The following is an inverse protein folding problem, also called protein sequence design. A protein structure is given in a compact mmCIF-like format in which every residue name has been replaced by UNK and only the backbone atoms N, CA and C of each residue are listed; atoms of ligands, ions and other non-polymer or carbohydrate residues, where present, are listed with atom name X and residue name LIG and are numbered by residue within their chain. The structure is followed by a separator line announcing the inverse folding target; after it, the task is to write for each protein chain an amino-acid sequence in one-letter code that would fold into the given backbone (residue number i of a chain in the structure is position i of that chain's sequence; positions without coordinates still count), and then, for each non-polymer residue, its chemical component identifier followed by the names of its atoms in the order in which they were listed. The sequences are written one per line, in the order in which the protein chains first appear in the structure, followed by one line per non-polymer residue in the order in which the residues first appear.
data_IF_585707060615
#
_entry.id   IF_585707060615
#
_cell.length_a   1.000
_cell.length_b   1.000
_cell.length_c   1.000
_cell.angle_alpha   90.00
_cell.angle_beta   90.00
_cell.angle_gamma   90.00
#
_symmetry.space_group_name_H-M   'P 1'
#
loop_
_entity.id
_entity.type
_entity.pdbx_description
1 polymer ?
#
# COMPACT_ATOMS: atom_id res chain seq x y z
N UNK A 1 23.44 -11.11 24.49
CA UNK A 1 24.70 -11.98 23.79
C UNK A 1 24.16 -12.12 22.04
N UNK A 2 24.67 -11.73 20.98
CA UNK A 2 24.28 -11.90 19.80
C UNK A 2 23.86 -13.45 19.68
N UNK A 3 22.55 -13.61 19.17
CA UNK A 3 21.73 -14.86 18.99
C UNK A 3 23.01 -15.36 17.57
N UNK A 4 23.54 -16.50 18.34
CA UNK A 4 24.49 -17.59 17.20
C UNK A 4 23.25 -18.51 16.36
N UNK A 5 23.89 -17.49 15.30
CA UNK A 5 22.44 -18.65 14.16
C UNK A 5 23.36 -19.84 13.50
N UNK A 6 22.61 -20.94 13.51
CA UNK A 6 23.10 -22.43 12.71
C UNK A 6 24.06 -22.16 11.74
N UNK A 7 24.62 -22.98 11.56
CA UNK A 7 25.80 -22.87 10.31
C UNK A 7 25.48 -22.79 8.88
N UNK A 8 24.18 -24.07 9.00
CA UNK A 8 23.10 -23.87 7.60
C UNK A 8 23.13 -22.67 7.07
N UNK A 9 22.47 -21.42 8.54
CA UNK A 9 21.64 -20.02 8.27
C UNK A 9 22.85 -19.32 7.64
N UNK A 10 23.91 -19.76 8.18
CA UNK A 10 25.22 -18.46 7.87
C UNK A 10 25.75 -18.74 6.39
N UNK A 11 25.66 -19.94 6.17
CA UNK A 11 25.76 -20.43 4.82
C UNK A 11 24.33 -19.76 3.60
N UNK A 12 23.35 -20.18 3.97
CA UNK A 12 22.62 -20.00 2.98
C UNK A 12 22.68 -18.15 2.73
N UNK A 13 23.00 -17.62 4.42
CA UNK A 13 23.17 -16.06 3.98
C UNK A 13 24.39 -15.57 3.08
N UNK A 14 25.42 -16.52 3.18
CA UNK A 14 26.61 -15.86 2.15
C UNK A 14 26.83 -16.93 0.82
N UNK A 15 25.47 -17.96 0.52
CA UNK A 15 24.89 -17.93 -0.86
C UNK A 15 24.12 -16.73 -1.77
N UNK A 16 23.18 -16.23 -0.52
CA UNK A 16 22.53 -15.31 -0.90
C UNK A 16 22.99 -13.92 -1.44
N UNK A 17 24.11 -13.88 -0.03
CA UNK A 17 25.17 -12.60 -0.08
C UNK A 17 26.24 -12.63 -1.66
N UNK A 18 26.24 -14.16 -2.19
CA UNK A 18 27.39 -14.33 -3.22
C UNK A 18 26.86 -13.86 -5.09
N UNK A 19 25.23 -14.47 -4.72
CA UNK A 19 24.41 -14.54 -5.89
C UNK A 19 23.67 -13.04 -6.31
N UNK A 20 23.25 -11.88 -5.24
CA UNK A 20 23.45 -10.63 -4.74
C UNK A 20 24.32 -10.00 -5.68
N UNK A 21 25.62 -10.37 -5.29
CA UNK A 21 27.26 -9.73 -5.63
C UNK A 21 27.40 -9.92 -7.05
N UNK A 22 27.22 -11.05 -7.87
CA UNK A 22 27.05 -11.65 -9.18
C UNK A 22 25.86 -11.50 -9.87
N UNK A 23 24.58 -10.83 -9.34
CA UNK A 23 23.48 -9.89 -10.21
C UNK A 23 24.25 -8.70 -10.15
N UNK A 24 24.92 -7.80 -9.11
CA UNK A 24 25.25 -6.59 -9.44
C UNK A 24 26.25 -6.66 -10.51
N UNK A 25 27.02 -7.46 -10.78
CA UNK A 25 28.00 -7.42 -11.39
C UNK A 25 27.63 -7.47 -12.82
N UNK A 26 26.58 -8.29 -12.90
CA UNK A 26 26.08 -8.71 -14.29
C UNK A 26 25.21 -7.34 -14.68
N UNK A 27 24.49 -6.62 -13.45
CA UNK A 27 23.61 -5.13 -13.75
C UNK A 27 24.75 -4.25 -14.18
N UNK A 28 26.04 -3.78 -13.91
CA UNK A 28 27.27 -3.05 -14.43
C UNK A 28 27.71 -3.51 -16.12
N UNK A 29 27.12 -4.22 -16.60
CA UNK A 29 27.47 -4.51 -17.92
C UNK A 29 25.89 -3.96 -19.09
N UNK A 30 24.94 -3.99 -18.31
CA UNK A 30 23.52 -3.59 -18.94
C UNK A 30 23.46 -2.13 -18.74
N UNK A 31 23.23 -1.76 -20.05
CA UNK A 31 22.56 -0.19 -20.07
C UNK A 31 21.36 0.36 -19.27
N UNK A 32 21.03 1.19 -18.70
CA UNK A 32 19.98 1.37 -17.97
C UNK A 32 18.47 1.47 -18.43
N UNK A 33 18.53 1.83 -20.15
CA UNK A 33 17.48 1.68 -20.92
C UNK A 33 17.42 0.14 -21.34
N UNK A 34 18.14 -0.39 -21.58
CA UNK A 34 17.83 -2.05 -21.31
C UNK A 34 17.37 -2.91 -20.56
N UNK A 35 18.26 -2.26 -19.08
CA UNK A 35 17.35 -2.88 -17.89
C UNK A 35 15.79 -2.26 -18.13
N UNK A 36 15.60 -1.17 -18.24
CA UNK A 36 13.89 -0.47 -17.97
C UNK A 36 13.23 -1.49 -19.11
N UNK A 37 13.85 -2.13 -20.48
CA UNK A 37 12.69 -2.73 -21.06
C UNK A 37 12.85 -4.10 -20.99
N UNK A 38 13.87 -4.93 -20.50
CA UNK A 38 13.58 -6.29 -19.73
C UNK A 38 12.81 -6.01 -18.51
N UNK A 39 13.02 -5.09 -17.72
CA UNK A 39 11.97 -4.96 -16.65
C UNK A 39 10.70 -5.11 -17.05
N UNK A 40 10.05 -4.39 -18.44
CA UNK A 40 8.72 -4.13 -18.63
C UNK A 40 8.38 -5.69 -18.95
N UNK A 41 9.03 -5.73 -20.19
CA UNK A 41 8.34 -7.54 -20.49
C UNK A 41 8.72 -8.62 -19.51
N UNK A 42 9.46 -8.55 -18.39
CA UNK A 42 9.63 -9.35 -16.77
C UNK A 42 7.97 -8.98 -16.47
N UNK A 43 7.67 -7.80 -16.08
CA UNK A 43 6.82 -7.09 -16.08
C UNK A 43 5.34 -7.65 -16.86
N UNK A 44 5.65 -7.34 -17.45
CA UNK A 44 4.26 -8.19 -18.66
C UNK A 44 3.96 -9.42 -18.48
N UNK A 45 5.37 -10.02 -18.39
CA UNK A 45 5.15 -11.63 -17.75
C UNK A 45 4.42 -12.07 -16.55
N UNK A 46 4.74 -11.11 -15.44
CA UNK A 46 4.52 -11.39 -14.24
C UNK A 46 2.81 -10.53 -14.37
N UNK A 47 2.26 -10.35 -15.34
CA UNK A 47 0.55 -9.59 -15.20
C UNK A 47 0.18 -11.16 -15.90
N UNK A 48 0.50 -11.43 -16.97
CA UNK A 48 0.29 -12.79 -17.47
C UNK A 48 0.12 -13.90 -16.58
N UNK A 49 0.93 -14.46 -16.31
CA UNK A 49 1.34 -15.56 -15.65
C UNK A 49 0.98 -15.39 -13.94
N UNK A 50 0.74 -14.58 -13.77
CA UNK A 50 0.36 -14.55 -12.34
C UNK A 50 -1.34 -13.72 -11.67
N UNK A 51 -2.01 -14.32 -11.63
CA UNK A 51 -3.35 -13.91 -11.16
C UNK A 51 -3.37 -13.47 -10.23
N UNK A 52 -2.76 -13.63 -8.88
CA UNK A 52 -2.45 -13.13 -7.76
C UNK A 52 -2.17 -11.60 -8.13
N UNK A 53 -0.99 -11.44 -8.50
CA UNK A 53 -0.48 -9.26 -9.15
C UNK A 53 -1.64 -9.03 -9.46
N UNK A 54 -1.62 -9.81 -10.52
CA UNK A 54 -2.72 -9.12 -11.49
C UNK A 54 -4.63 -8.53 -10.89
N UNK A 55 -4.80 -9.49 -10.33
CA UNK A 55 -5.78 -9.11 -9.45
C UNK A 55 -5.94 -7.98 -8.24
N UNK A 56 -4.77 -8.29 -7.38
CA UNK A 56 -4.04 -7.68 -6.93
C UNK A 56 -4.25 -5.58 -7.34
N UNK A 57 -3.52 -5.64 -8.31
CA UNK A 57 -3.15 -4.36 -9.19
C UNK A 57 -4.54 -3.88 -9.52
N UNK A 58 -5.40 -4.58 -10.49
CA UNK A 58 -7.05 -4.33 -10.99
C UNK A 58 -7.99 -3.67 -9.73
N UNK A 59 -7.94 -4.38 -8.40
CA UNK A 59 -8.67 -4.32 -7.19
C UNK A 59 -8.20 -3.05 -6.67
N UNK A 60 -6.89 -3.12 -6.29
CA UNK A 60 -6.05 -1.56 -6.05
C UNK A 60 -6.88 -0.14 -6.74
N UNK A 61 -6.14 -0.16 -8.07
CA UNK A 61 -6.56 0.57 -8.95
C UNK A 61 -8.03 0.60 -9.15
N UNK A 62 -9.31 0.03 -9.12
CA UNK A 62 -10.36 0.65 -8.85
C UNK A 62 -11.08 0.72 -7.77
N UNK A 63 -10.21 0.80 -6.39
CA UNK A 63 -10.41 1.09 -5.49
C UNK A 63 -10.12 2.91 -4.96
N UNK A 64 -8.76 2.68 -5.97
CA UNK A 64 -8.24 4.59 -6.38
C UNK A 64 -9.33 5.78 -7.09
N UNK A 65 -9.27 4.50 -8.74
CA UNK A 65 -9.75 5.06 -9.51
C UNK A 65 -10.96 4.69 -10.45
N UNK A 66 -11.73 3.92 -9.53
CA UNK A 66 -12.92 3.01 -9.83
C UNK A 66 -13.81 4.65 -10.21
N UNK A 67 -13.88 5.66 -9.46
CA UNK A 67 -14.82 6.59 -10.03
C UNK A 67 -14.41 7.33 -11.53
N UNK A 68 -13.18 6.92 -11.90
CA UNK A 68 -12.66 8.04 -12.71
C UNK A 68 -12.27 7.00 -14.01
N UNK A 69 -12.79 6.00 -14.00
CA UNK A 69 -12.05 4.97 -15.29
C UNK A 69 -12.90 3.65 -15.28
N UNK A 70 -13.28 3.51 -16.34
CA UNK A 70 -13.57 2.08 -16.76
C UNK A 70 -12.82 1.22 -16.48
N UNK A 71 -12.97 -0.44 -16.07
CA UNK A 71 -12.78 -1.44 -16.05
C UNK A 71 -11.85 -2.08 -17.47
N UNK A 72 -11.94 -1.55 -18.24
CA UNK A 72 -11.13 -1.83 -19.17
C UNK A 72 -9.69 -0.84 -19.31
N UNK A 73 -9.82 0.69 -18.85
CA UNK A 73 -8.85 0.99 -18.28
C UNK A 73 -7.96 0.77 -17.45
N UNK A 74 -8.71 0.57 -16.55
CA UNK A 74 -8.00 -0.26 -15.32
C UNK A 74 -6.93 -1.36 -15.34
N UNK A 75 -7.69 -1.90 -16.14
CA UNK A 75 -6.84 -3.17 -16.76
C UNK A 75 -5.59 -3.12 -17.09
N UNK A 76 -5.65 -2.21 -18.26
CA UNK A 76 -4.68 -1.19 -18.94
C UNK A 76 -3.35 -0.92 -18.02
N UNK A 77 -4.22 -0.25 -17.20
CA UNK A 77 -3.41 0.13 -16.42
C UNK A 77 -2.53 -0.44 -15.32
N UNK A 78 -3.55 -1.44 -15.10
CA UNK A 78 -2.66 -2.57 -13.88
C UNK A 78 -1.44 -3.37 -14.81
N UNK A 79 -1.91 -3.36 -16.26
CA UNK A 79 -0.76 -4.02 -16.86
C UNK A 79 0.62 -3.23 -17.00
N UNK A 80 0.39 -1.90 -16.67
CA UNK A 80 1.60 -0.95 -17.46
C UNK A 80 2.11 -0.83 -15.99
N UNK A 81 1.24 -0.93 -14.52
CA UNK A 81 1.78 -0.82 -13.52
C UNK A 81 3.22 -1.92 -13.27
N UNK A 82 2.70 -3.34 -13.79
CA UNK A 82 3.47 -4.09 -13.06
C UNK A 82 4.71 -3.99 -14.16
N UNK A 83 4.49 -3.58 -15.22
CA UNK A 83 5.72 -3.43 -16.19
C UNK A 83 6.88 -2.63 -15.57
N UNK A 84 6.18 -1.59 -15.12
CA UNK A 84 6.77 -0.09 -14.33
C UNK A 84 7.31 -0.49 -13.14
N UNK A 85 6.64 -1.10 -12.03
CA UNK A 85 6.86 -1.73 -10.92
C UNK A 85 8.32 -2.52 -11.07
N UNK A 86 8.06 -3.86 -12.38
CA UNK A 86 9.63 -4.48 -12.43
C UNK A 86 10.47 -3.64 -13.11
N UNK A 87 10.47 -2.62 -13.91
CA UNK A 87 11.27 -2.14 -14.79
C UNK A 87 12.16 -1.10 -13.34
N UNK A 88 11.34 -0.22 -12.70
CA UNK A 88 11.56 0.27 -11.57
C UNK A 88 12.25 -0.32 -10.36
N UNK A 89 12.37 -1.55 -10.49
CA UNK A 89 12.97 -2.37 -9.54
C UNK A 89 13.97 -2.94 -9.55
N UNK A 90 14.32 -3.11 -10.89
CA UNK A 90 15.55 -3.43 -11.50
C UNK A 90 16.74 -2.37 -12.17
N UNK A 91 15.83 -0.51 -12.12
CA UNK A 91 16.29 -0.20 -12.66
C UNK A 91 16.86 0.46 -10.97
N UNK A 92 15.93 0.39 -10.04
CA UNK A 92 16.71 0.44 -8.52
C UNK A 92 17.80 -0.43 -8.24
N UNK A 93 18.14 -1.21 -8.38
CA UNK A 93 19.59 -2.54 -8.30
C UNK A 93 20.53 -1.94 -9.02
N UNK A 94 19.90 -1.07 -10.25
CA UNK A 94 20.86 -0.79 -11.24
C UNK A 94 21.93 0.34 -10.89
N UNK A 95 20.77 1.13 -10.14
CA UNK A 95 21.05 2.89 -9.92
C UNK A 95 21.91 2.63 -8.67
N UNK A 96 21.91 2.02 -7.69
CA UNK A 96 22.73 1.28 -6.55
C UNK A 96 24.44 1.00 -6.54
N UNK A 97 24.25 0.52 -8.18
CA UNK A 97 25.80 0.00 -8.67
C UNK A 97 26.46 1.20 -9.09
N UNK A 98 25.72 2.48 -9.64
CA UNK A 98 26.67 3.61 -10.75
C UNK A 98 26.59 4.41 -10.05
N UNK A 99 27.88 5.71 -9.88
CA UNK A 99 28.63 6.14 -9.77
C UNK A 99 27.22 7.28 -9.60
N UNK A 100 27.31 8.31 -8.70
CA UNK A 100 26.39 9.41 -8.81
C UNK A 100 25.90 10.33 -9.95
N UNK A 101 27.11 10.45 -10.49
CA UNK A 101 27.46 11.24 -11.82
C UNK A 101 26.64 10.90 -12.92
N UNK A 102 26.56 9.28 -13.02
CA UNK A 102 26.20 8.59 -13.94
C UNK A 102 24.61 8.82 -13.70
N UNK A 103 24.20 8.43 -12.45
CA UNK A 103 22.65 8.66 -12.43
C UNK A 103 22.05 10.05 -12.31
N UNK A 104 22.84 11.22 -11.69
CA UNK A 104 22.45 12.62 -12.40
C UNK A 104 21.68 12.82 -13.61
N UNK A 105 22.82 11.90 -15.04
CA UNK A 105 22.49 12.35 -15.98
C UNK A 105 21.13 11.91 -16.35
N UNK A 106 20.75 10.59 -15.54
CA UNK A 106 19.05 10.10 -15.63
C UNK A 106 18.06 11.04 -15.13
N UNK A 107 18.16 11.81 -14.55
CA UNK A 107 17.80 12.48 -12.95
C UNK A 107 17.36 14.02 -13.41
N UNK A 108 16.09 14.53 -13.71
CA UNK A 108 15.59 15.66 -13.32
C UNK A 108 14.46 15.93 -12.27
N UNK A 109 14.53 17.28 -12.24
CA UNK A 109 13.92 17.80 -11.16
C UNK A 109 12.54 18.51 -11.68
N UNK A 110 11.49 18.95 -10.85
CA UNK A 110 10.16 19.72 -10.90
C UNK A 110 10.31 20.29 -9.31
N UNK A 111 10.38 21.65 -8.98
CA UNK A 111 10.13 22.32 -7.72
C UNK A 111 11.39 21.85 -6.90
N UNK A 112 12.73 21.75 -7.25
CA UNK A 112 13.55 21.05 -6.28
C UNK A 112 13.62 22.71 -5.56
N UNK A 113 14.25 23.67 -6.01
CA UNK A 113 13.89 25.42 -5.54
C UNK A 113 13.25 25.32 -4.14
N UNK A 114 12.04 24.52 -4.11
CA UNK A 114 11.19 24.79 -3.16
C UNK A 114 11.61 23.97 -1.64
N UNK A 115 12.18 22.69 -2.01
CA UNK A 115 13.23 22.17 -0.99
C UNK A 115 14.00 22.56 -0.51
N UNK A 116 14.98 23.93 -1.71
CA UNK A 116 16.57 24.20 -1.34
C UNK A 116 15.74 25.47 -0.53
N UNK A 117 14.67 26.54 -0.65
CA UNK A 117 14.09 26.92 0.21
C UNK A 117 13.51 26.89 1.23
N UNK A 118 13.34 25.71 1.57
CA UNK A 118 12.57 24.99 3.02
C UNK A 118 13.59 24.77 3.95
N UNK A 119 14.57 24.16 2.94
CA UNK A 119 16.15 24.30 4.00
C UNK A 119 16.62 25.12 4.41
N UNK A 120 16.73 25.87 3.48
CA UNK A 120 17.31 27.49 3.59
C UNK A 120 16.89 27.69 4.93
N UNK A 121 15.92 27.61 6.00
CA UNK A 121 15.11 28.35 6.85
C UNK A 121 15.99 27.77 7.87
N UNK A 122 16.71 27.03 7.95
CA UNK A 122 17.71 26.37 8.93
C UNK A 122 17.41 25.50 10.10
N UNK A 123 15.63 25.00 9.28
CA UNK A 123 14.77 23.94 10.57
C UNK A 123 14.60 22.34 10.40
N UNK A 124 15.44 22.40 8.75
CA UNK A 124 15.64 21.11 8.66
C UNK A 124 14.41 20.85 7.46
N UNK A 125 14.35 19.41 7.25
CA UNK A 125 12.80 19.34 6.42
C UNK A 125 12.63 18.11 6.58
N UNK A 126 11.12 17.61 6.78
CA UNK A 126 10.92 16.31 6.44
C UNK A 126 10.21 16.20 4.48
N UNK A 127 10.76 15.13 4.08
CA UNK A 127 10.48 14.72 2.58
C UNK A 127 10.07 13.36 2.56
N UNK A 128 8.41 13.51 2.30
CA UNK A 128 7.57 12.26 2.07
C UNK A 128 7.46 11.77 0.73
N UNK A 129 7.64 10.82 0.87
CA UNK A 129 6.89 9.93 -0.69
C UNK A 129 5.92 8.64 -0.63
N UNK A 130 5.86 8.41 -1.44
CA UNK A 130 5.28 7.20 -1.85
C UNK A 130 6.27 6.31 -2.66
N UNK A 131 5.93 4.76 -2.98
CA UNK A 131 6.95 3.61 -3.29
C UNK A 131 6.67 3.74 -4.81
N UNK A 132 7.05 4.58 -5.26
CA UNK A 132 6.71 5.23 -7.11
C UNK A 132 8.02 5.84 -7.62
N UNK A 133 8.37 5.14 -8.90
CA UNK A 133 9.79 5.50 -9.47
C UNK A 133 10.76 4.72 -8.75
N UNK A 134 11.56 5.16 -9.28
CA UNK A 134 13.19 4.66 -8.43
C UNK A 134 13.69 5.55 -7.56
N UNK A 135 12.80 5.25 -6.54
CA UNK A 135 13.20 6.20 -5.17
C UNK A 135 13.87 5.90 -4.48
N UNK A 136 15.29 4.91 -4.71
CA UNK A 136 16.33 4.71 -4.30
C UNK A 136 17.23 6.35 -4.82
N UNK A 137 17.17 6.85 -5.77
CA UNK A 137 17.95 7.71 -6.04
C UNK A 137 17.65 9.00 -5.35
N UNK A 138 16.34 8.95 -4.60
CA UNK A 138 16.97 10.14 -2.74
C UNK A 138 17.67 10.12 -2.24
N UNK A 139 17.98 8.50 -2.05
CA UNK A 139 19.29 8.91 -1.33
C UNK A 139 20.35 9.33 -1.05
N UNK A 140 20.46 9.83 -2.49
CA UNK A 140 21.64 10.38 -3.32
C UNK A 140 20.95 12.04 -3.66
N UNK A 141 19.73 12.14 -2.80
CA UNK A 141 19.45 14.08 -3.61
C UNK A 141 20.08 15.20 -2.35
N UNK A 142 20.92 15.06 -1.80
CA UNK A 142 22.17 15.87 -1.08
C UNK A 142 23.11 16.29 -2.08
N UNK A 143 23.41 15.62 -3.47
CA UNK A 143 24.16 15.97 -3.95
C UNK A 143 23.59 17.19 -5.15
N UNK A 144 22.30 17.20 -5.47
CA UNK A 144 21.58 18.16 -5.86
C UNK A 144 21.08 19.21 -5.42
N UNK A 145 21.64 19.23 -3.84
CA UNK A 145 21.66 20.87 -2.98
C UNK A 145 22.92 20.92 -2.74
N UNK A 146 22.58 22.95 -1.99
CA UNK A 146 23.58 22.82 -1.33
C UNK A 146 24.82 22.17 -0.94
N UNK A 147 25.99 22.33 -1.38
CA UNK A 147 27.22 21.59 -0.77
C UNK A 147 27.07 21.43 0.90
N UNK A 148 27.25 20.27 1.45
CA UNK A 148 27.00 19.83 2.75
C UNK A 148 25.54 20.18 3.31
N UNK A 149 24.75 20.00 2.76
CA UNK A 149 22.98 19.79 3.05
C UNK A 149 23.20 18.62 3.68
N UNK A 150 23.37 18.02 4.70
CA UNK A 150 22.86 16.91 5.90
C UNK A 150 21.34 16.07 4.79
N UNK A 151 21.35 14.96 4.65
CA UNK A 151 20.62 14.44 4.34
C UNK A 151 20.50 12.72 5.11
N UNK A 152 19.25 12.24 4.83
CA UNK A 152 19.16 11.03 5.38
C UNK A 152 17.69 10.36 5.48
N UNK A 153 17.98 9.19 5.75
CA UNK A 153 16.36 8.09 5.00
C UNK A 153 16.01 7.43 6.38
N UNK A 154 15.04 6.57 6.88
CA UNK A 154 14.39 5.91 7.61
C UNK A 154 14.42 4.67 6.62
N UNK A 155 15.01 3.34 7.10
CA UNK A 155 15.15 2.07 6.51
C UNK A 155 14.85 1.01 7.72
N UNK A 156 14.24 -0.18 6.68
CA UNK A 156 13.88 -1.37 7.20
C UNK A 156 15.16 -2.03 7.01
N UNK A 157 15.75 -2.67 7.90
CA UNK A 157 16.84 -4.08 7.75
C UNK A 157 16.34 -4.83 7.32
N UNK A 158 17.23 -5.61 6.61
CA UNK A 158 17.35 -7.00 5.74
C UNK A 158 17.38 -7.79 6.77
N UNK A 159 16.56 -9.08 6.41
CA UNK A 159 17.19 -10.31 6.94
C UNK A 159 18.06 -10.74 7.20
N UNK A 160 19.05 -10.85 5.74
CA UNK A 160 20.14 -11.35 5.66
C UNK A 160 21.57 -10.15 5.92
N UNK A 161 22.13 -10.20 7.15
CA UNK A 161 22.75 -8.99 7.56
C UNK A 161 24.32 -8.66 6.57
N UNK A 162 24.12 -9.43 5.77
CA UNK A 162 25.50 -9.23 4.60
C UNK A 162 25.27 -8.43 3.68
N UNK A 163 23.77 -8.53 3.32
CA UNK A 163 23.17 -8.03 2.36
C UNK A 163 23.04 -6.59 3.17
N UNK A 164 22.14 -6.57 3.80
CA UNK A 164 22.22 -5.64 5.02
C UNK A 164 22.76 -4.76 4.90
N UNK A 165 24.09 -5.32 5.45
CA UNK A 165 25.47 -4.33 5.85
C UNK A 165 26.19 -3.76 4.02
N UNK A 166 25.83 -4.34 3.36
CA UNK A 166 25.98 -3.61 1.78
C UNK A 166 25.39 -2.60 1.43
N UNK A 167 23.99 -2.80 2.07
CA UNK A 167 23.31 -2.03 1.23
C UNK A 167 23.47 -0.58 1.97
N UNK A 168 23.16 -0.88 3.32
CA UNK A 168 23.21 0.34 4.37
C UNK A 168 25.15 1.17 4.05
N UNK A 169 26.05 0.40 3.39
CA UNK A 169 27.46 1.01 3.24
C UNK A 169 26.96 2.15 2.22
N UNK A 170 26.39 1.42 0.93
CA UNK A 170 26.15 2.53 -0.16
C UNK A 170 25.51 3.81 0.07
N UNK A 171 24.26 3.60 1.11
CA UNK A 171 23.62 5.01 0.92
C UNK A 171 24.36 5.58 1.90
N UNK A 172 25.51 5.25 3.06
CA UNK A 172 25.75 6.03 3.55
C UNK A 172 27.07 6.58 2.75
N UNK A 173 27.88 5.88 1.61
CA UNK A 173 28.92 5.98 1.14
C UNK A 173 29.18 7.03 0.60
N UNK A 174 27.99 8.01 0.45
CA UNK A 174 28.04 9.42 -0.33
C UNK A 174 27.75 10.70 0.93
N UNK A 175 27.68 10.23 1.79
CA UNK A 175 27.39 11.29 3.08
C UNK A 175 25.48 11.12 3.68
N UNK A 176 25.23 10.16 2.70
CA UNK A 176 23.82 10.05 3.49
C UNK A 176 23.55 9.54 5.00
N UNK A 177 22.68 9.73 5.57
CA UNK A 177 22.64 9.12 6.93
C UNK A 177 21.62 8.15 7.15
N UNK A 178 21.62 6.84 7.42
CA UNK A 178 20.30 6.52 7.86
C UNK A 178 19.74 6.00 9.09
N UNK A 179 18.67 5.57 9.42
CA UNK A 179 17.71 5.78 10.48
C UNK A 179 16.94 3.91 10.77
N UNK A 180 17.54 3.27 11.30
CA UNK A 180 16.80 2.08 11.56
C UNK A 180 15.36 2.23 11.92
N UNK A 181 14.30 1.73 11.34
CA UNK A 181 12.87 1.78 11.92
C UNK A 181 12.92 0.97 13.35
N UNK A 182 13.75 0.61 13.86
CA UNK A 182 14.09 -0.12 15.17
C UNK A 182 15.07 0.46 15.90
N UNK A 183 15.33 1.35 15.32
CA UNK A 183 16.18 2.35 16.33
C UNK A 183 15.16 3.62 17.69
N UNK A 184 13.87 4.08 16.59
CA UNK A 184 12.72 4.40 17.37
C UNK A 184 12.74 6.16 16.74
N UNK A 185 12.20 6.69 17.63
CA UNK A 185 11.83 8.57 16.99
C UNK A 185 12.33 9.40 16.84
N UNK A 186 13.18 9.52 18.60
CA UNK A 186 14.19 10.66 18.81
C UNK A 186 15.32 10.95 17.66
N UNK A 187 16.17 9.82 17.49
CA UNK A 187 17.10 9.98 16.58
C UNK A 187 17.34 10.70 15.19
N UNK A 188 15.81 10.23 14.57
CA UNK A 188 15.68 11.27 12.86
C UNK A 188 15.20 12.30 13.62
N UNK A 189 14.18 12.10 14.45
CA UNK A 189 13.40 14.09 15.20
C UNK A 189 14.65 14.94 15.24
N UNK A 190 15.91 13.78 16.15
CA UNK A 190 17.11 14.81 16.46
C UNK A 190 18.08 15.40 15.35
N UNK A 191 17.84 14.62 14.17
CA UNK A 191 18.40 14.51 13.09
C UNK A 191 18.03 16.35 12.00
N UNK A 192 16.61 16.47 12.01
CA UNK A 192 15.92 16.99 11.72
C UNK A 192 15.97 18.20 11.76
N UNK A 193 15.41 18.15 13.21
CA UNK A 193 15.70 19.72 13.78
C UNK A 193 17.30 20.00 14.04
N UNK A 194 18.33 19.59 13.58
CA UNK A 194 19.70 19.91 13.82
C UNK A 194 19.80 20.65 12.00
N UNK A 195 18.90 20.59 11.40
CA UNK A 195 18.76 21.57 9.83
C UNK A 195 19.11 20.29 9.01
N UNK A 196 18.72 18.70 9.22
CA UNK A 196 18.54 17.88 8.45
C UNK A 196 17.51 17.41 7.40
N UNK A 197 17.94 17.37 6.29
CA UNK A 197 16.95 16.43 5.07
C UNK A 197 16.59 15.28 5.52
N UNK A 198 15.48 14.87 6.40
CA UNK A 198 14.82 13.17 6.18
C UNK A 198 13.57 12.79 5.31
N UNK A 199 14.45 11.92 4.79
CA UNK A 199 13.40 11.40 3.79
C UNK A 199 12.49 9.93 4.28
N UNK A 200 11.19 10.12 4.33
CA UNK A 200 10.46 8.98 4.70
C UNK A 200 8.95 8.28 3.24
N UNK A 201 9.49 6.99 3.61
CA UNK A 201 8.05 6.80 2.89
C UNK A 201 7.32 6.37 3.89
N UNK A 202 6.21 6.82 3.38
CA UNK A 202 4.56 6.72 4.05
C UNK A 202 3.59 6.73 3.72
N UNK A 203 3.11 5.67 2.47
CA UNK A 203 2.35 5.31 1.96
C UNK A 203 1.74 3.63 2.21
N UNK A 204 2.94 2.69 2.79
CA UNK A 204 2.79 1.61 3.01
C UNK A 204 1.59 1.34 4.47
N UNK A 205 0.65 0.32 4.10
CA UNK A 205 0.18 -0.32 5.27
C UNK A 205 0.96 -0.71 6.38
N UNK A 206 0.82 0.32 7.84
CA UNK A 206 0.81 -0.41 8.95
C UNK A 206 0.53 -1.48 9.91
N UNK A 207 -0.37 -1.84 9.83
CA UNK A 207 -1.06 -2.52 10.44
C UNK A 207 -1.47 -2.01 11.85
N UNK A 208 -1.12 -2.80 12.93
CA UNK A 208 -2.09 -2.47 14.41
C UNK A 208 -1.37 -0.99 15.11
N UNK A 209 -0.02 -0.84 13.92
CA UNK A 209 1.19 0.27 14.91
C UNK A 209 0.23 1.98 13.91
N UNK A 210 -0.47 1.62 13.04
CA UNK A 210 -1.05 2.59 12.10
C UNK A 210 -1.91 3.51 13.06
N UNK A 211 -2.41 4.51 12.06
CA UNK A 211 -3.92 5.17 12.24
C UNK A 211 -4.71 5.41 11.27
N UNK A 212 -6.26 5.15 11.58
CA UNK A 212 -6.86 4.70 10.43
C UNK A 212 -6.88 6.68 9.81
N UNK A 213 -6.61 6.31 8.08
CA UNK A 213 -6.45 7.99 7.64
C UNK A 213 -7.01 7.44 6.38
N UNK A 214 -7.55 8.37 5.13
CA UNK A 214 -7.72 8.09 4.37
C UNK A 214 -6.59 8.31 3.46
N UNK A 215 -7.15 7.52 1.90
CA UNK A 215 -5.95 7.34 1.21
C UNK A 215 -6.79 6.84 -0.08
N UNK A 216 -7.13 7.75 -1.02
CA UNK A 216 -7.82 7.91 -2.47
C UNK A 216 -8.96 7.35 -1.99
N UNK A 217 -9.43 7.99 -1.42
CA UNK A 217 -10.72 8.12 -0.47
C UNK A 217 -11.64 7.17 0.37
N UNK A 218 -10.23 6.24 0.71
CA UNK A 218 -10.59 5.15 1.27
C UNK A 218 -10.13 5.06 2.16
N UNK A 219 -10.37 4.47 3.39
CA UNK A 219 -9.67 4.20 5.10
C UNK A 219 -8.77 3.64 4.74
N UNK A 220 -7.27 3.70 5.65
CA UNK A 220 -6.32 2.91 5.51
C UNK A 220 -5.62 3.02 6.63
N UNK A 221 -4.88 1.38 7.21
CA UNK A 221 -4.01 1.72 8.34
C UNK A 221 -2.84 2.33 7.96
N UNK A 222 -2.32 3.62 8.12
CA UNK A 222 -1.14 4.24 7.70
C UNK A 222 -0.11 5.09 8.95
N UNK A 223 1.30 5.47 8.65
CA UNK A 223 1.90 5.85 9.36
C UNK A 223 1.51 7.03 9.50
N UNK A 224 1.32 8.08 10.95
CA UNK A 224 1.45 9.38 11.60
C UNK A 224 2.62 9.59 11.48
N UNK A 225 3.65 9.01 10.75
CA UNK A 225 5.19 9.37 11.64
C UNK A 225 5.71 10.86 10.84
N UNK A 226 5.64 10.71 9.37
CA UNK A 226 6.17 11.97 9.01
C UNK A 226 5.57 13.59 9.82
N UNK A 227 4.18 13.47 10.00
CA UNK A 227 3.47 14.85 10.49
C UNK A 227 4.20 14.57 11.97
N UNK A 228 4.49 13.46 12.64
CA UNK A 228 4.80 13.66 14.12
C UNK A 228 6.28 14.29 13.99
N UNK A 229 7.29 13.79 13.20
CA UNK A 229 8.52 14.44 13.04
C UNK A 229 8.34 15.98 12.59
N UNK A 230 7.83 16.22 11.81
CA UNK A 230 7.92 17.44 11.78
C UNK A 230 7.44 18.13 12.74
N UNK A 231 6.79 17.94 13.19
CA UNK A 231 5.80 18.57 14.61
C UNK A 231 7.04 18.34 15.47
N UNK A 232 7.70 18.00 15.92
CA UNK A 232 8.73 17.46 16.75
C UNK A 232 9.89 18.69 16.67
N UNK A 233 10.24 18.44 15.10
CA UNK A 233 11.33 19.13 14.84
C UNK A 233 11.17 20.87 14.34
N UNK A 234 9.72 20.75 14.71
CA UNK A 234 9.56 22.12 14.01
C UNK A 234 9.70 22.27 12.92
N UNK A 235 9.91 21.71 11.67
CA UNK A 235 10.26 21.37 10.40
C UNK A 235 9.57 21.45 9.32
N UNK A 236 9.40 22.35 8.01
CA UNK A 236 8.60 21.80 6.87
C UNK A 236 8.51 21.07 6.35
N UNK A 237 7.66 20.46 5.54
CA UNK A 237 7.27 19.27 4.82
C UNK A 237 6.94 19.36 3.16
N UNK A 238 7.77 18.45 2.54
CA UNK A 238 7.80 18.26 0.94
C UNK A 238 7.54 16.98 1.05
N UNK A 239 5.91 17.04 -0.18
CA UNK A 239 6.08 15.11 -0.73
C UNK A 239 6.72 15.47 -2.30
N UNK A 240 7.39 13.94 -2.26
CA UNK A 240 8.18 14.07 -3.73
C UNK A 240 7.42 12.95 -4.36
N UNK A 241 6.68 13.16 -5.82
CA UNK A 241 6.65 12.40 -6.39
C UNK A 241 7.95 11.47 -7.55
N UNK A 242 7.64 10.30 -8.14
CA UNK A 242 9.04 10.50 -9.27
C UNK A 242 8.29 9.52 -10.15
N UNK A 243 8.14 10.06 -11.04
CA UNK A 243 7.61 9.69 -12.61
C UNK A 243 8.60 9.26 -13.57
N UNK A 244 8.11 8.04 -14.12
CA UNK A 244 9.12 7.62 -15.33
C UNK A 244 9.37 8.25 -16.83
N UNK A 245 9.63 9.29 -16.85
CA UNK A 245 9.87 10.45 -17.97
C UNK A 245 10.34 9.70 -19.44
N UNK A 246 11.29 8.47 -19.50
CA UNK A 246 11.48 7.63 -20.40
C UNK A 246 12.25 6.74 -20.21
N UNK A 247 12.40 5.55 -20.90
CA UNK A 247 13.62 4.25 -20.30
C UNK A 247 14.70 4.70 -19.84
N UNK A 248 14.66 4.32 -18.34
CA UNK A 248 15.72 4.27 -17.48
C UNK A 248 15.66 6.28 -17.47
N UNK A 249 14.71 6.73 -16.90
CA UNK A 249 15.19 8.29 -16.61
C UNK A 249 14.11 8.87 -15.80
N UNK A 250 14.00 9.48 -15.23
CA UNK A 250 13.33 9.72 -14.01
C UNK A 250 13.36 11.36 -13.65
N UNK A 251 11.90 12.10 -13.62
CA UNK A 251 11.56 13.29 -12.99
C UNK A 251 11.48 13.40 -11.35
N UNK A 252 11.80 14.40 -10.86
CA UNK A 252 11.26 14.30 -9.22
C UNK A 252 10.17 15.24 -9.25
N UNK A 253 9.33 15.28 -8.63
CA UNK A 253 8.43 16.48 -8.55
C UNK A 253 8.03 16.85 -6.84
N UNK A 254 8.46 17.83 -6.69
CA UNK A 254 8.36 18.72 -5.16
C UNK A 254 7.12 19.12 -4.99
N UNK A 255 6.13 18.99 -3.96
CA UNK A 255 5.40 19.42 -4.11
C UNK A 255 5.00 20.23 -2.27
N UNK A 256 5.41 21.28 -1.89
CA UNK A 256 5.27 21.36 -0.58
C UNK A 256 4.15 21.47 -0.14
N UNK A 257 3.90 21.76 1.31
CA UNK A 257 2.61 21.43 2.17
C UNK A 257 2.56 22.60 2.91
N UNK A 258 1.37 22.63 3.87
CA UNK A 258 1.21 23.73 4.89
C UNK A 258 1.86 23.40 5.70
N UNK A 259 1.87 24.91 7.01
CA UNK A 259 3.13 24.94 7.98
C UNK A 259 1.81 23.95 8.83
N UNK A 260 2.79 22.71 9.48
CA UNK A 260 2.61 21.85 10.50
C UNK A 260 1.11 20.89 9.91
N UNK A 261 1.86 19.92 8.82
CA UNK A 261 0.55 19.43 8.20
C UNK A 261 -0.11 18.50 8.25
N UNK A 262 -0.99 18.05 8.24
CA UNK A 262 -1.82 17.00 9.13
C UNK A 262 -1.36 15.61 8.52
N UNK A 263 -1.46 14.44 8.91
CA UNK A 263 -1.53 13.06 7.97
C UNK A 263 -2.28 13.21 7.12
N UNK A 264 -3.56 13.20 7.03
CA UNK A 264 -4.53 13.34 5.78
C UNK A 264 -4.08 13.86 4.80
N UNK A 265 -3.50 15.56 4.85
CA UNK A 265 -3.32 16.25 3.90
C UNK A 265 -1.44 15.91 3.05
N UNK A 266 -1.14 15.10 4.05
CA UNK A 266 0.79 14.70 3.96
C UNK A 266 -0.10 13.26 2.31
N UNK A 267 -1.11 12.81 2.82
CA UNK A 267 -1.71 11.71 2.22
C UNK A 267 -1.79 12.16 0.84
N UNK A 268 -3.08 13.33 0.90
CA UNK A 268 -3.66 14.26 -0.10
C UNK A 268 -2.23 14.37 -1.07
N UNK A 269 -1.21 15.30 -0.43
CA UNK A 269 -0.04 15.36 -1.86
C UNK A 269 0.19 14.03 -2.28
N UNK A 270 0.64 13.09 -1.50
CA UNK A 270 0.80 12.02 -2.50
C UNK A 270 0.03 11.70 -2.83
N UNK A 271 -1.17 11.48 -3.12
CA UNK A 271 -2.30 10.57 -4.21
C UNK A 271 -1.81 12.45 -5.38
N UNK A 272 -2.20 13.41 -5.07
CA UNK A 272 -1.94 14.03 -6.37
C UNK A 272 -0.70 13.87 -7.29
N UNK A 273 0.68 13.67 -6.46
CA UNK A 273 1.36 13.14 -7.37
C UNK A 273 1.38 11.85 -7.64
N UNK A 274 0.81 10.92 -7.54
CA UNK A 274 0.70 9.77 -7.42
C UNK A 274 -0.32 9.56 -8.64
N UNK A 275 -1.01 10.82 -9.18
CA UNK A 275 -2.13 10.65 -9.80
C UNK A 275 -1.80 11.36 -11.46
N UNK A 276 -0.34 12.17 -11.49
CA UNK A 276 0.76 12.39 -12.38
C UNK A 276 1.69 10.84 -13.15
N UNK A 277 1.70 10.23 -12.57
CA UNK A 277 2.15 9.15 -12.95
C UNK A 277 1.86 7.57 -12.43
N UNK A 278 0.65 7.50 -12.60
CA UNK A 278 0.27 6.41 -11.97
C UNK A 278 0.30 4.94 -12.05
N UNK A 279 0.75 4.60 -13.14
CA UNK A 279 1.51 3.58 -13.40
C UNK A 279 3.08 2.89 -12.92
N UNK A 280 3.91 3.83 -12.23
CA UNK A 280 4.87 4.19 -11.47
C UNK A 280 4.79 3.94 -10.49
N UNK A 281 3.44 3.97 -9.22
CA UNK A 281 2.90 3.74 -8.04
C UNK A 281 3.03 2.20 -8.06
N UNK A 282 3.28 1.73 -6.75
CA UNK A 282 3.19 0.08 -6.09
C UNK A 282 1.93 -0.21 -6.00
N UNK A 283 1.13 -0.82 -7.06
CA UNK A 283 0.26 -1.10 -6.98
C UNK A 283 -0.01 -2.54 -6.62
N UNK A 284 1.17 -3.24 -6.34
CA UNK A 284 0.96 -4.58 -5.99
C UNK A 284 0.95 -5.10 -4.47
N UNK A 285 1.32 -3.92 -3.56
CA UNK A 285 1.01 -3.86 -2.20
C UNK A 285 -0.46 -3.80 -1.86
N UNK A 286 -0.81 -4.78 -0.63
CA UNK A 286 -2.60 -4.74 0.05
C UNK A 286 -2.60 -3.89 0.78
N UNK A 287 -2.99 -2.75 0.46
CA UNK A 287 -2.87 -1.90 1.80
C UNK A 287 -4.64 -1.64 2.00
N UNK A 288 -5.41 -2.28 1.76
CA UNK A 288 -7.18 -1.44 2.04
C UNK A 288 -7.40 -2.91 2.84
N UNK A 289 -6.16 -4.05 2.89
CA UNK A 289 -6.80 -5.31 3.42
C UNK A 289 -7.38 -4.91 5.14
N UNK A 290 -8.71 -5.39 4.89
CA UNK A 290 -9.46 -5.52 6.55
C UNK A 290 -8.68 -6.51 7.33
N UNK A 291 -9.17 -6.54 8.94
CA UNK A 291 -9.08 -7.88 9.63
C UNK A 291 -9.37 -8.91 9.55
N UNK A 292 -8.88 -9.93 10.13
CA UNK A 292 -9.28 -11.21 9.00
C UNK A 292 -9.97 -11.97 10.86
N UNK A 293 -9.28 -10.87 11.93
CA UNK A 293 -10.32 -11.20 13.58
C UNK A 293 -10.94 -10.36 13.94
N UNK A 294 -10.89 -9.51 12.96
CA UNK A 294 -12.26 -8.61 13.05
C UNK A 294 -12.96 -8.13 12.05
N UNK A 295 -13.83 -9.00 11.24
CA UNK A 295 -14.28 -8.21 9.88
C UNK A 295 -14.69 -7.25 10.17
N UNK A 296 -14.85 -6.56 8.87
CA UNK A 296 -15.29 -5.23 8.28
C UNK A 296 -14.63 -4.17 9.44
N UNK A 297 -12.99 -4.19 9.92
CA UNK A 297 -12.61 -3.41 10.62
C UNK A 297 -11.05 -3.36 9.69
N UNK A 298 -10.25 -2.04 10.00
CA UNK A 298 -9.26 -1.98 9.85
C UNK A 298 -8.13 -2.49 10.92
N UNK A 299 -7.01 -2.94 9.98
CA UNK A 299 -6.19 -3.75 10.90
C UNK A 299 -4.92 -2.74 12.23
N UNK A 300 -6.17 -1.69 12.58
CA UNK A 300 -5.24 -0.73 13.47
C UNK A 300 -5.76 -0.52 15.00
N UNK A 301 -4.98 -0.54 16.09
CA UNK A 301 -5.23 -0.28 17.55
C UNK A 301 -5.79 1.38 17.57
N UNK A 302 -5.04 2.45 16.65
CA UNK A 302 -5.18 3.65 17.10
C UNK A 302 -6.31 4.29 15.97
N UNK A 303 -7.72 4.34 16.66
CA UNK A 303 -8.53 5.23 15.78
C UNK A 303 -7.85 6.87 15.33
N UNK A 304 -8.55 7.50 14.45
CA UNK A 304 -8.68 8.54 13.72
C UNK A 304 -8.89 9.83 14.85
N UNK A 305 -8.41 10.34 15.55
CA UNK A 305 -9.20 11.46 16.66
C UNK A 305 -10.47 12.52 15.47
N UNK A 306 -10.47 12.29 14.03
CA UNK A 306 -10.99 12.96 12.74
C UNK A 306 -11.66 12.31 12.30
N UNK A 307 -12.87 12.32 11.98
CA UNK A 307 -13.52 11.90 11.28
C UNK A 307 -13.71 12.11 9.47
N UNK A 308 -13.27 11.18 8.90
CA UNK A 308 -13.64 11.55 7.41
C UNK A 308 -14.78 11.62 6.91
N UNK A 309 -15.55 11.97 6.25
CA UNK A 309 -17.32 12.16 6.14
C UNK A 309 -16.91 11.41 4.82
N UNK A 310 -15.81 12.51 3.70
CA UNK A 310 -15.95 12.21 2.33
C UNK A 310 -15.32 10.61 1.76
N UNK A 311 -14.85 9.90 3.33
CA UNK A 311 -14.46 8.79 2.00
C UNK A 311 -15.61 7.75 2.12
N UNK A 312 -15.33 6.90 1.33
CA UNK A 312 -15.91 5.70 0.22
C UNK A 312 -16.91 4.76 0.77
N UNK A 313 -17.72 4.52 1.10
CA UNK A 313 -18.14 3.32 2.16
C UNK A 313 -17.89 1.65 1.19
N UNK A 314 -17.75 1.16 2.48
CA UNK A 314 -17.06 0.08 2.16
C UNK A 314 -18.18 -1.30 1.24
N UNK A 315 -17.94 -1.46 0.05
CA UNK A 315 -19.31 -2.27 -0.58
C UNK A 315 -19.34 -3.88 -0.01
N UNK A 316 -20.16 -4.14 0.59
CA UNK A 316 -20.45 -5.35 1.42
C UNK A 316 -21.60 -6.10 0.69
N UNK A 317 -21.80 -7.24 -0.15
CA UNK A 317 -22.67 -8.30 -0.31
C UNK A 317 -23.12 -8.82 0.92
N UNK A 318 -24.61 -8.64 0.85
CA UNK A 318 -25.44 -9.46 1.89
C UNK A 318 -26.17 -10.81 1.12
N UNK A 319 -25.42 -12.04 1.53
CA UNK A 319 -26.02 -13.33 0.95
C UNK A 319 -26.77 -13.84 2.19
N UNK A 320 -28.33 -14.03 1.84
CA UNK A 320 -29.25 -14.46 2.72
C UNK A 320 -30.02 -15.34 2.14
N UNK A 321 -31.44 -16.12 2.62
CA UNK A 321 -32.10 -17.07 1.72
C UNK A 321 -33.68 -16.18 1.77
N UNK A 322 -33.51 -15.54 3.18
CA UNK A 322 -34.85 -14.52 3.04
C UNK A 322 -34.13 -13.31 3.66
N UNK A 323 -35.12 -11.86 3.41
CA UNK A 323 -34.68 -10.66 3.42
C UNK A 323 -34.30 -10.73 5.03
N UNK A 324 -33.08 -10.57 5.78
CA UNK A 324 -32.80 -10.19 7.20
C UNK A 324 -33.61 -8.81 7.74
N UNK A 325 -34.23 -8.93 8.96
CA UNK A 325 -35.08 -7.95 9.29
C UNK A 325 -34.17 -6.98 9.74
N UNK A 326 -34.66 -5.89 9.58
CA UNK A 326 -33.50 -4.76 10.31
C UNK A 326 -33.29 -4.56 11.68
N UNK A 327 -33.77 -5.52 12.58
CA UNK A 327 -33.13 -5.59 13.83
C UNK A 327 -31.76 -6.55 14.10
N UNK A 328 -32.44 -7.55 13.33
CA UNK A 328 -30.95 -8.68 13.10
C UNK A 328 -29.92 -7.78 12.31
N UNK A 329 -30.17 -7.05 11.36
CA UNK A 329 -29.02 -6.20 10.36
C UNK A 329 -28.15 -5.50 11.38
N UNK A 330 -28.81 -4.87 12.33
CA UNK A 330 -28.67 -3.38 13.00
C UNK A 330 -27.39 -4.04 14.17
N UNK A 331 -28.21 -5.11 14.82
CA UNK A 331 -27.47 -5.82 16.12
C UNK A 331 -25.92 -6.60 15.15
N UNK A 332 -26.06 -6.81 13.82
CA UNK A 332 -24.76 -7.58 13.42
C UNK A 332 -23.72 -6.91 13.46
N UNK A 333 -24.42 -5.47 12.70
CA UNK A 333 -23.44 -4.07 12.54
C UNK A 333 -23.30 -3.38 13.85
N UNK A 334 -23.67 -3.43 14.22
CA UNK A 334 -23.81 -2.86 16.42
C UNK A 334 -22.53 -3.76 16.48
N UNK A 335 -22.11 -4.81 16.23
CA UNK A 335 -20.96 -5.68 16.93
C UNK A 335 -19.90 -5.91 15.93
N UNK A 336 -19.75 -5.94 14.47
CA UNK A 336 -19.26 -6.14 13.75
C UNK A 336 -18.06 -5.17 12.91
N UNK A 337 -18.94 -3.75 12.88
CA UNK A 337 -18.63 -2.48 12.64
C UNK A 337 -18.04 -1.80 13.82
N UNK A 338 -16.79 -1.94 14.16
CA UNK A 338 -16.05 -0.75 15.05
C UNK A 338 -16.49 0.79 13.75
N UNK A 339 -17.29 1.61 14.54
CA UNK A 339 -17.72 2.65 13.67
C UNK A 339 -16.98 3.98 12.96
N UNK A 340 -15.88 3.57 12.56
CA UNK A 340 -15.12 3.95 11.84
C UNK A 340 -15.58 4.25 10.77
N UNK A 341 -15.60 2.70 10.43
CA UNK A 341 -15.97 2.62 8.23
C UNK A 341 -17.19 2.55 7.52
N UNK A 342 -17.53 3.83 7.03
CA UNK A 342 -18.51 3.89 6.13
C UNK A 342 -19.12 2.63 5.27
N UNK A 343 -19.68 1.77 5.86
CA UNK A 343 -20.50 0.70 5.16
C UNK A 343 -21.68 0.93 3.92
N UNK A 344 -21.89 0.08 2.77
CA UNK A 344 -22.59 0.43 1.77
C UNK A 344 -23.20 -1.54 1.82
N UNK A 345 -24.44 -1.56 1.80
CA UNK A 345 -24.72 -3.09 1.95
C UNK A 345 -25.71 -3.36 0.60
N UNK A 346 -25.45 -4.36 -0.55
CA UNK A 346 -26.13 -4.87 -1.16
C UNK A 346 -26.76 -5.85 -0.70
N UNK A 347 -27.78 -6.09 -0.57
CA UNK A 347 -29.00 -7.32 -0.63
C UNK A 347 -28.86 -7.80 -1.47
N UNK A 348 -28.41 -9.23 -1.54
CA UNK A 348 -29.55 -10.76 -2.53
C UNK A 348 -29.66 -11.67 -1.87
N UNK A 349 -31.24 -11.44 -1.60
CA UNK A 349 -32.03 -12.56 -1.06
C UNK A 349 -33.25 -12.88 -2.06
N UNK A 350 -33.08 -14.68 -1.32
CA UNK A 350 -34.40 -15.28 -2.40
C UNK A 350 -35.70 -14.17 -2.66
N UNK A 351 -36.38 -14.02 -4.08
CA UNK A 351 -36.76 -13.42 -3.81
C UNK A 351 -38.70 -13.84 -3.29
N UNK A 352 -39.56 -13.78 -2.20
CA UNK A 352 -40.14 -14.08 -1.75
C UNK A 352 -41.38 -13.19 -2.23
N UNK A 353 -42.05 -13.81 -3.44
CA UNK A 353 -43.28 -12.87 -4.04
C UNK A 353 -43.30 -11.21 -4.34
N UNK A 354 -43.09 -11.51 -6.05
CA UNK A 354 -44.05 -10.93 -6.92
C UNK A 354 -43.89 -10.48 -8.28
N UNK A 355 -43.86 -11.29 -9.11
CA UNK A 355 -44.17 -11.08 -10.51
C UNK A 355 -42.58 -11.05 -11.54
N UNK A 356 -41.84 -11.99 -11.17
CA UNK A 356 -40.75 -12.27 -12.11
C UNK A 356 -40.82 -13.54 -11.96
N UNK A 357 -40.63 -14.00 -13.61
CA UNK A 357 -40.42 -16.05 -13.59
C UNK A 357 -38.94 -15.96 -13.11
N UNK A 358 -37.67 -15.91 -12.02
CA UNK A 358 -36.59 -15.92 -12.13
C UNK A 358 -36.41 -16.62 -10.74
N UNK A 359 -37.13 -18.06 -10.65
CA UNK A 359 -36.85 -18.68 -9.84
C UNK A 359 -35.29 -19.62 -9.48
N UNK A 360 -34.73 -18.61 -10.37
CA UNK A 360 -33.26 -19.25 -10.51
C UNK A 360 -31.94 -19.58 -9.98
N UNK A 361 -32.50 -18.30 -8.29
CA UNK A 361 -31.56 -18.83 -7.27
C UNK A 361 -31.79 -19.72 -5.87
N UNK A 362 -32.77 -20.75 -5.69
CA UNK A 362 -33.40 -21.67 -5.18
C UNK A 362 -32.58 -22.84 -5.20
N UNK A 363 -32.46 -23.00 -6.79
CA UNK A 363 -32.56 -24.40 -7.56
C UNK A 363 -30.41 -23.74 -7.99
N UNK A 364 -30.07 -22.47 -7.58
CA UNK A 364 -29.00 -22.56 -7.87
C UNK A 364 -27.45 -23.30 -7.98
N UNK A 365 -26.59 -24.03 -8.28
CA UNK A 365 -25.21 -24.63 -8.33
C UNK A 365 -24.45 -23.77 -7.36
N UNK A 366 -23.52 -24.12 -6.24
CA UNK A 366 -22.29 -22.95 -6.09
C UNK A 366 -21.78 -22.26 -6.59
N UNK A 367 -21.40 -22.38 -8.42
CA UNK A 367 -20.31 -22.33 -9.45
C UNK A 367 -21.48 -21.30 -9.95
N UNK A 368 -23.30 -21.29 -9.96
CA UNK A 368 -23.23 -20.07 -10.83
C UNK A 368 -24.04 -19.05 -9.83
N UNK A 369 -23.91 -19.31 -8.84
CA UNK A 369 -23.38 -18.08 -7.21
C UNK A 369 -22.44 -17.43 -7.47
N UNK A 370 -21.43 -18.28 -7.35
CA UNK A 370 -19.53 -17.99 -7.53
C UNK A 370 -19.77 -16.83 -8.74
N UNK A 371 -20.44 -17.46 -9.95
CA UNK A 371 -20.35 -16.40 -11.17
C UNK A 371 -21.45 -15.25 -11.00
N UNK A 372 -22.41 -15.21 -9.66
CA UNK A 372 -23.21 -14.11 -10.14
C UNK A 372 -22.56 -12.87 -9.10
N UNK A 373 -21.69 -13.73 -7.81
CA UNK A 373 -21.16 -12.54 -6.90
C UNK A 373 -19.72 -12.13 -7.87
N UNK A 374 -19.10 -12.32 -8.77
CA UNK A 374 -18.48 -11.62 -9.23
C UNK A 374 -18.66 -11.10 -10.45
N UNK A 375 -19.93 -11.09 -11.27
CA UNK A 375 -20.80 -10.71 -12.11
C UNK A 375 -21.26 -9.32 -11.37
N UNK A 376 -21.41 -9.32 -10.09
CA UNK A 376 -21.99 -7.87 -9.00
C UNK A 376 -20.89 -7.19 -8.73
N UNK A 377 -19.63 -7.93 -8.40
CA UNK A 377 -18.37 -7.25 -8.15
C UNK A 377 -17.79 -6.34 -9.52
N UNK A 378 -17.98 -6.66 -11.18
CA UNK A 378 -17.61 -6.19 -11.86
C UNK A 378 -18.27 -5.32 -12.42
N UNK A 379 -20.04 -5.15 -11.95
CA UNK A 379 -20.38 -4.49 -12.51
C UNK A 379 -20.65 -2.97 -12.41
N UNK A 380 -19.88 -2.72 -11.10
CA UNK A 380 -20.16 -1.40 -10.20
C UNK A 380 -18.35 -0.97 -10.66
N UNK A 381 -18.07 0.73 -10.59
CA UNK A 381 -16.83 0.79 -10.75
C UNK A 381 -15.99 0.35 -9.49
N UNK A 382 -16.26 0.26 -8.15
CA UNK A 382 -15.60 -0.15 -7.01
C UNK A 382 -15.86 -1.24 -6.60
N UNK A 383 -14.94 -1.92 -6.33
CA UNK A 383 -15.14 -3.44 -6.41
C UNK A 383 -16.08 -3.62 -4.78
N UNK A 384 -16.11 -5.07 -4.47
CA UNK A 384 -17.03 -5.56 -3.84
C UNK A 384 -15.74 -5.91 -2.87
N UNK A 385 -16.17 -5.12 -0.96
CA UNK A 385 -14.89 -5.55 -0.30
C UNK A 385 -14.91 -6.47 0.23
N UNK A 386 -16.32 -7.00 0.92
CA UNK A 386 -16.17 -8.27 1.31
C UNK A 386 -17.82 -9.14 0.87
N UNK A 387 -18.18 -10.02 1.44
CA UNK A 387 -19.62 -11.13 1.46
C UNK A 387 -19.69 -11.31 2.35
N UNK A 388 -21.19 -11.23 3.04
CA UNK A 388 -21.22 -11.81 4.38
C UNK A 388 -22.09 -12.60 3.98
N UNK A 389 -22.03 -13.82 4.56
CA UNK A 389 -23.42 -15.17 4.68
C UNK A 389 -24.15 -15.33 5.90
N UNK A 390 -25.27 -15.03 5.72
CA UNK A 390 -26.12 -14.61 7.40
C UNK A 390 -26.79 -15.74 7.41
N UNK A 391 -26.82 -16.66 6.32
CA UNK A 391 -27.13 -18.16 6.49
C UNK A 391 -26.12 -19.27 7.17
N UNK A 392 -26.70 -20.57 7.48
CA UNK A 392 -26.31 -21.78 7.84
C UNK A 392 -26.18 -22.33 6.61
N UNK A 393 -26.49 -21.89 5.44
CA UNK A 393 -26.82 -22.67 3.91
C UNK A 393 -24.88 -22.52 3.36
N UNK A 394 -24.87 -24.43 3.00
CA UNK A 394 -23.41 -24.53 2.82
C UNK A 394 -23.39 -23.97 1.35
N UNK A 395 -24.09 -24.11 0.34
CA UNK A 395 -24.02 -24.20 -0.76
C UNK A 395 -23.71 -22.21 -1.13
N UNK A 396 -24.48 -21.10 -0.06
CA UNK A 396 -23.78 -20.16 -0.25
C UNK A 396 -22.70 -19.54 0.38
N UNK A 397 -22.08 -20.54 1.60
CA UNK A 397 -20.69 -20.33 1.76
C UNK A 397 -19.47 -20.98 1.45
N UNK A 398 -19.87 -21.88 0.34
CA UNK A 398 -18.56 -22.71 -0.62
C UNK A 398 -19.42 -21.47 -1.93
N UNK A 399 -19.88 -20.89 -2.37
CA UNK A 399 -19.79 -20.10 -3.47
C UNK A 399 -19.68 -18.83 -3.13
N UNK A 400 -19.34 -18.11 -1.80
CA UNK A 400 -18.89 -17.11 -1.50
C UNK A 400 -17.30 -17.33 -1.07
N UNK A 401 -16.85 -18.50 -0.56
CA UNK A 401 -15.20 -19.01 -0.54
C UNK A 401 -14.66 -19.05 -1.50
N UNK A 402 -14.92 -20.04 -2.81
CA UNK A 402 -15.00 -19.79 -4.39
C UNK A 402 -15.07 -18.47 -4.95
N UNK A 403 -15.45 -17.41 -4.17
CA UNK A 403 -15.91 -16.28 -5.03
C UNK A 403 -14.33 -15.35 -4.32
N UNK A 404 -13.64 -14.66 -5.27
CA UNK A 404 -12.75 -13.75 -5.09
C UNK A 404 -13.18 -12.93 -4.27
N UNK A 405 -14.05 -12.66 -3.06
CA UNK A 405 -14.08 -11.12 -2.62
C UNK A 405 -13.72 -12.23 -1.26
N UNK A 406 -13.36 -11.47 -0.19
CA UNK A 406 -13.04 -12.07 1.15
C UNK A 406 -14.76 -12.20 1.80
N UNK A 407 -15.08 -13.66 2.08
CA UNK A 407 -16.15 -13.65 2.80
C UNK A 407 -16.02 -13.78 4.04
N UNK A 408 -17.24 -14.08 4.97
CA UNK A 408 -17.06 -13.74 6.14
C UNK A 408 -18.44 -14.45 6.50
N UNK A 409 -18.09 -16.10 7.22
CA UNK A 409 -19.53 -16.47 7.45
C UNK A 409 -19.77 -17.01 9.30
N UNK A 410 -20.97 -17.09 9.14
CA UNK A 410 -21.22 -17.65 10.46
C UNK A 410 -21.10 -19.35 10.69
N UNK A 411 -20.03 -19.34 11.60
CA UNK A 411 -18.70 -20.45 12.07
C UNK A 411 -19.75 -21.32 12.36
N UNK A 412 -20.35 -22.71 11.59
CA UNK A 412 -20.60 -24.04 12.61
C UNK A 412 -20.69 -24.38 14.04
N UNK A 413 -21.21 -23.54 14.68
CA UNK A 413 -21.67 -23.58 16.18
C UNK A 413 -23.20 -23.18 15.87
N UNK A 414 -24.09 -24.32 16.16
CA UNK A 414 -25.35 -24.00 16.51
C UNK A 414 -25.85 -22.98 17.80
N UNK A 415 -25.00 -22.11 17.68
CA UNK A 415 -25.70 -20.90 19.04
C UNK A 415 -26.43 -20.07 18.25
N UNK A 416 -27.41 -19.62 19.27
CA UNK A 416 -28.17 -18.26 19.31
C UNK A 416 -26.95 -17.52 18.74
N UNK A 417 -28.11 -16.45 17.56
CA UNK A 417 -27.44 -15.52 17.14
C UNK A 417 -26.72 -14.46 18.39
N UNK A 418 -27.38 -14.22 19.44
CA UNK A 418 -26.73 -13.25 20.72
C UNK A 418 -25.71 -14.21 21.53
N UNK A 419 -25.55 -15.58 21.46
CA UNK A 419 -24.48 -16.40 22.06
C UNK A 419 -23.07 -16.68 21.19
N UNK A 420 -23.47 -16.29 20.15
CA UNK A 420 -22.16 -16.42 19.01
C UNK A 420 -21.77 -14.76 19.10
N UNK A 421 -22.70 -14.01 18.95
CA UNK A 421 -22.62 -12.77 19.43
C UNK A 421 -21.41 -11.99 20.46
N UNK A 422 -21.83 -12.59 21.83
CA UNK A 422 -21.11 -12.35 22.65
C UNK A 422 -19.75 -13.46 22.61
N UNK A 423 -18.94 -14.16 22.61
CA UNK A 423 -18.08 -14.47 22.08
C UNK A 423 -17.04 -13.67 21.35
N UNK A 424 -17.72 -13.08 20.38
CA UNK A 424 -16.42 -11.98 19.69
C UNK A 424 -16.55 -10.45 20.32
N UNK A 425 -17.13 -10.18 21.08
CA UNK A 425 -16.74 -8.91 22.29
C UNK A 425 -16.56 -9.10 22.99
N UNK A 426 -15.96 -10.28 23.88
CA UNK A 426 -15.06 -10.67 24.71
C UNK A 426 -13.81 -9.86 24.64
N UNK A 427 -13.08 -8.92 25.59
CA UNK A 427 -11.80 -8.70 25.80
C UNK A 427 -11.28 -9.52 25.62
N UNK A 428 -9.99 -9.83 24.63
CA UNK A 428 -8.95 -10.85 25.07
C UNK A 428 -7.61 -10.10 25.36
N UNK A 429 -7.63 -10.83 26.83
CA UNK A 429 -6.31 -10.31 27.41
C UNK A 429 -4.87 -10.15 26.64
#
# INVERSE_FOLDING_TARGET
MPRRYPLSKRLSWRIEYAGYRTMEALLRLVTLPLIDRAGSVLGAGLYALSPHYRRLAIRNLRLAFGGEMTLPEIRTLARRTCQRTIANFLGTLKTTVLPTRAVSRQVSFSGLEKLEAALAQGRGAVLVLGHMGNWEILNRLHHFLPPGTPAGGIYQPLKNPLVNALLLRRREQDGSRMFSKKGGFHGPAGFVKSGGLLIVVADQKTGRAGTALPFFNRLSSLSPLPALLARKAGAPVLAAGIETTRAGHWRVVFQPLPEKPRPEEILSALETLIRRSPADYLWLHDRWRLSSRRPLSLRTKKRSSRAFPDTLPLRVLLLAREEPDHETLDDFLAQRAEGDLPLSFETLASPHHADSDDDTWVSATPEQLTALINRLDQEKSHPLEAVLVLSDDKLLQQAAQASRVPAIHRNGQNLPLRDFLAKLSAPSD
#
